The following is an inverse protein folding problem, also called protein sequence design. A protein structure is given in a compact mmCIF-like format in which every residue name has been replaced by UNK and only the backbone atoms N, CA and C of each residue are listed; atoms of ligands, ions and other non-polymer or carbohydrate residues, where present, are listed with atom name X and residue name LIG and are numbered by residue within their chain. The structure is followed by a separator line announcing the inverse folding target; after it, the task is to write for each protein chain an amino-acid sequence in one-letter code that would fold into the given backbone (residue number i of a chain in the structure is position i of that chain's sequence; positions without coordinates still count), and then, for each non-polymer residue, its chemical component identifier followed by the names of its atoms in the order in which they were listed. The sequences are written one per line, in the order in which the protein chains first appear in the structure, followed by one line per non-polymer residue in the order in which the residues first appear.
data_IF_496959442489
#
_entry.id   IF_496959442489
#
_cell.length_a   1.000
_cell.length_b   1.000
_cell.length_c   1.000
_cell.angle_alpha   90.00
_cell.angle_beta   90.00
_cell.angle_gamma   90.00
#
_symmetry.space_group_name_H-M   'P 1'
#
loop_
_entity.id
_entity.type
_entity.pdbx_description
1 polymer ?
#
# COMPACT_ATOMS: atom_id res chain seq x y z
N UNK A 1 -25.09 14.76 8.72
CA UNK A 1 -24.64 13.45 7.77
C UNK A 1 -26.35 13.16 7.77
N UNK A 2 -27.47 12.96 9.19
CA UNK A 2 -28.85 12.56 9.21
C UNK A 2 -29.28 12.82 8.57
N UNK A 3 -29.83 14.09 8.43
CA UNK A 3 -30.44 15.00 7.91
C UNK A 3 -30.15 14.93 6.01
N UNK A 4 -28.79 14.79 5.59
CA UNK A 4 -28.04 14.91 4.34
C UNK A 4 -28.66 13.42 4.21
N UNK A 5 -28.64 12.67 4.49
CA UNK A 5 -29.07 11.25 4.50
C UNK A 5 -30.69 10.93 3.88
N UNK A 6 -31.36 11.67 4.58
CA UNK A 6 -32.93 11.65 4.80
C UNK A 6 -33.23 12.96 3.04
N UNK A 7 -32.54 13.52 2.72
CA UNK A 7 -32.25 14.84 1.68
C UNK A 7 -32.25 13.95 -0.04
N UNK A 8 -30.85 12.94 0.18
CA UNK A 8 -30.44 12.43 -1.17
C UNK A 8 -31.83 11.63 -1.35
N UNK A 9 -31.92 11.70 -2.96
CA UNK A 9 -33.25 10.87 -3.49
C UNK A 9 -32.66 9.29 -3.63
N UNK A 10 -32.44 8.36 -2.90
CA UNK A 10 -31.92 7.39 -3.20
C UNK A 10 -33.16 6.77 -3.88
N UNK A 11 -32.65 5.28 -4.48
CA UNK A 11 -33.77 4.26 -4.94
C UNK A 11 -34.10 3.60 -3.96
N UNK A 12 -35.62 3.07 -3.91
CA UNK A 12 -36.09 2.57 -2.92
C UNK A 12 -35.24 1.57 -2.23
N UNK A 13 -34.74 0.27 -3.10
CA UNK A 13 -34.18 -0.17 -2.40
C UNK A 13 -32.74 -0.08 -1.63
N UNK A 14 -32.17 1.16 -1.63
CA UNK A 14 -30.90 1.25 -0.84
C UNK A 14 -31.36 2.12 0.47
N UNK A 15 -31.18 2.13 1.73
CA UNK A 15 -31.47 2.76 2.83
C UNK A 15 -30.85 4.02 2.85
N UNK A 16 -31.37 4.94 3.08
CA UNK A 16 -30.92 6.42 2.81
C UNK A 16 -29.47 6.40 3.60
N UNK A 17 -29.60 6.03 5.27
CA UNK A 17 -28.52 5.92 6.02
C UNK A 17 -27.03 4.63 5.17
N UNK A 18 -27.32 3.66 4.97
CA UNK A 18 -26.34 3.42 4.75
C UNK A 18 -26.04 3.43 2.59
N UNK A 19 -26.88 4.03 2.14
CA UNK A 19 -26.48 4.56 1.01
C UNK A 19 -25.16 5.97 1.04
N UNK A 20 -26.05 6.78 2.09
CA UNK A 20 -25.25 7.64 2.51
C UNK A 20 -23.59 7.69 2.92
N UNK A 21 -23.38 6.76 3.74
CA UNK A 21 -22.23 6.19 3.69
C UNK A 21 -21.41 5.69 3.13
N UNK A 22 -22.11 4.93 1.78
CA UNK A 22 -21.44 4.60 0.54
C UNK A 22 -20.42 5.95 0.09
N UNK A 23 -21.99 6.75 -0.65
CA UNK A 23 -22.11 7.78 -1.15
C UNK A 23 -20.55 8.68 -0.49
N UNK A 24 -20.74 9.24 0.77
CA UNK A 24 -19.58 10.13 1.23
C UNK A 24 -18.49 9.41 1.30
N UNK A 25 -18.18 7.90 1.77
CA UNK A 25 -16.96 7.08 1.14
C UNK A 25 -16.38 7.32 0.01
N UNK A 26 -16.90 7.21 -1.03
CA UNK A 26 -16.66 7.31 -1.90
C UNK A 26 -16.33 8.63 -2.69
N UNK A 27 -17.30 9.76 -2.41
CA UNK A 27 -17.11 11.15 -2.76
C UNK A 27 -15.68 11.30 -1.95
N UNK A 28 -15.47 11.33 -0.73
CA UNK A 28 -14.34 11.51 0.04
C UNK A 28 -12.81 11.22 -0.48
N UNK A 29 -13.42 9.81 -0.26
CA UNK A 29 -12.06 8.91 -1.40
C UNK A 29 -11.83 9.55 -2.37
N UNK A 30 -12.59 9.89 -3.08
CA UNK A 30 -12.22 10.25 -4.54
C UNK A 30 -11.53 11.85 -4.73
N UNK A 31 -12.30 12.98 -3.94
CA UNK A 31 -12.00 14.46 -3.76
C UNK A 31 -10.63 14.16 -3.20
N UNK A 32 -10.49 13.65 -1.62
CA UNK A 32 -9.49 13.85 -1.14
C UNK A 32 -8.17 12.67 -1.05
N UNK A 33 -8.62 11.71 -1.15
CA UNK A 33 -7.18 10.79 -1.71
C UNK A 33 -6.65 9.75 -2.69
N UNK A 34 -7.59 9.82 -3.60
CA UNK A 34 -7.28 9.60 -4.69
C UNK A 34 -6.47 10.49 -5.79
N UNK A 35 -6.42 12.12 -5.36
CA UNK A 35 -5.18 12.97 -6.20
C UNK A 35 -3.57 12.61 -5.99
N UNK A 36 -3.66 12.26 -4.32
CA UNK A 36 -2.18 11.82 -3.78
C UNK A 36 -1.42 10.52 -4.28
N UNK A 37 -2.70 9.26 -4.17
CA UNK A 37 -1.91 8.31 -5.03
C UNK A 37 -1.98 8.36 -6.33
N UNK A 38 -2.69 9.28 -7.17
CA UNK A 38 -2.05 10.16 -8.81
C UNK A 38 -0.84 10.36 -8.62
N UNK A 39 -0.39 11.28 -7.64
CA UNK A 39 0.65 11.57 -7.54
C UNK A 39 1.71 10.43 -7.08
N UNK A 40 1.77 10.13 -6.30
CA UNK A 40 2.63 8.69 -6.05
C UNK A 40 2.77 8.16 -7.27
N UNK A 41 2.06 7.46 -8.17
CA UNK A 41 2.18 6.58 -8.82
C UNK A 41 2.81 7.85 -10.60
N UNK A 42 2.63 8.59 -9.99
CA UNK A 42 3.47 9.33 -11.35
C UNK A 42 5.18 9.57 -11.41
N UNK A 43 5.17 9.95 -9.84
CA UNK A 43 6.89 9.86 -8.90
C UNK A 43 7.35 8.93 -9.25
N UNK A 44 6.39 7.64 -8.89
CA UNK A 44 7.22 6.22 -8.92
C UNK A 44 7.46 6.12 -10.17
N UNK A 45 6.42 6.39 -11.41
CA UNK A 45 7.15 6.27 -13.13
C UNK A 45 7.97 6.89 -13.43
N UNK A 46 8.23 8.26 -12.89
CA UNK A 46 9.63 9.29 -13.26
C UNK A 46 11.34 8.08 -12.52
N UNK A 47 10.75 7.60 -11.69
CA UNK A 47 12.02 6.81 -11.07
C UNK A 47 12.20 5.41 -11.74
N UNK A 48 11.12 5.07 -12.20
CA UNK A 48 11.29 3.76 -12.92
C UNK A 48 11.93 4.15 -14.56
N UNK A 49 11.22 5.39 -15.14
CA UNK A 49 11.70 5.87 -16.30
C UNK A 49 12.92 6.58 -16.38
N UNK A 50 12.83 7.02 -15.63
CA UNK A 50 14.64 8.02 -15.68
C UNK A 50 15.44 8.12 -14.70
N UNK A 51 15.23 7.44 -12.99
CA UNK A 51 16.12 7.21 -12.31
C UNK A 51 17.06 5.85 -12.55
N UNK A 52 16.49 5.06 -12.68
CA UNK A 52 16.80 3.76 -12.75
C UNK A 52 17.88 3.20 -13.73
N UNK A 53 17.41 4.22 -15.13
CA UNK A 53 17.82 3.74 -16.26
C UNK A 53 19.29 4.71 -16.41
N UNK A 54 19.07 5.89 -15.84
CA UNK A 54 20.33 6.82 -15.53
C UNK A 54 21.29 5.70 -14.56
N UNK A 55 21.24 5.85 -13.27
CA UNK A 55 21.56 4.72 -12.37
C UNK A 55 22.70 3.91 -12.94
N UNK A 56 21.68 2.74 -13.95
CA UNK A 56 22.19 1.78 -14.58
C UNK A 56 23.24 2.27 -15.42
N UNK A 57 23.00 3.46 -16.43
CA UNK A 57 24.10 4.06 -17.03
C UNK A 57 25.86 3.96 -16.02
N UNK A 58 25.25 4.84 -14.82
CA UNK A 58 26.51 5.18 -14.18
C UNK A 58 27.11 4.12 -13.27
N UNK A 59 26.22 2.88 -13.40
CA UNK A 59 27.34 1.56 -12.38
C UNK A 59 28.58 1.45 -12.48
N UNK A 60 28.65 1.37 -14.17
CA UNK A 60 30.00 0.72 -14.32
C UNK A 60 31.14 1.89 -13.83
N UNK A 61 30.71 3.32 -14.08
CA UNK A 61 31.34 4.31 -13.61
C UNK A 61 32.12 4.20 -11.76
N UNK A 62 30.99 3.72 -11.17
CA UNK A 62 30.84 4.06 -9.68
C UNK A 62 31.72 2.80 -9.22
N UNK A 63 32.03 1.74 -9.77
CA UNK A 63 32.66 0.09 -9.72
C UNK A 63 33.85 0.57 -10.09
N UNK A 64 34.50 1.38 -10.73
CA UNK A 64 35.88 1.59 -11.35
C UNK A 64 36.08 2.63 -10.20
N UNK A 65 35.24 3.52 -10.15
CA UNK A 65 36.11 4.50 -8.84
C UNK A 65 36.54 3.88 -7.51
N UNK A 66 35.80 3.04 -7.07
CA UNK A 66 35.48 2.15 -5.89
C UNK A 66 36.87 1.53 -5.89
N UNK A 67 37.20 0.60 -7.01
CA UNK A 67 38.09 -0.11 -7.21
C UNK A 67 39.85 0.45 -7.57
N UNK A 68 39.51 1.95 -8.01
CA UNK A 68 40.25 3.23 -7.10
C UNK A 68 40.82 3.23 -6.11
N UNK A 69 39.89 3.66 -5.44
CA UNK A 69 40.06 4.41 -3.80
C UNK A 69 40.59 3.20 -3.34
N UNK A 70 39.98 1.44 -3.45
CA UNK A 70 40.41 0.44 -2.58
C UNK A 70 42.39 0.61 -3.04
N UNK A 71 42.66 0.70 -4.38
CA UNK A 71 43.93 0.50 -4.59
C UNK A 71 44.89 1.88 -3.98
N UNK A 72 43.99 3.15 -3.68
CA UNK A 72 44.77 4.30 -3.38
C UNK A 72 44.82 3.90 -1.11
N UNK A 73 43.89 2.96 -0.97
CA UNK A 73 43.60 2.58 0.26
C UNK A 73 44.58 1.98 0.66
N UNK A 74 45.52 1.37 -0.17
CA UNK A 74 46.31 0.16 -0.21
C UNK A 74 45.53 -1.27 0.56
N UNK A 75 44.42 -1.36 0.10
CA UNK A 75 43.74 -2.76 0.61
C UNK A 75 44.58 -3.88 0.51
N UNK A 76 44.93 -4.61 1.37
CA UNK A 76 45.35 -5.95 1.48
C UNK A 76 45.34 -6.99 2.24
N UNK A 77 43.18 -7.17 1.52
CA UNK A 77 42.64 -8.66 1.99
C UNK A 77 42.77 -9.38 1.21
N UNK A 78 42.57 -10.75 1.76
CA UNK A 78 42.39 -12.19 0.93
C UNK A 78 41.16 -11.50 -0.47
N UNK A 79 41.05 -12.54 -1.89
CA UNK A 79 40.42 -12.13 -2.53
C UNK A 79 38.38 -12.15 -2.37
N UNK A 80 38.57 -13.14 -1.45
CA UNK A 80 37.60 -12.70 -1.27
C UNK A 80 36.61 -11.71 -0.11
N UNK A 81 37.80 -11.28 0.71
CA UNK A 81 37.66 -9.87 1.34
C UNK A 81 37.29 -8.53 0.67
N UNK A 82 38.86 -8.92 -0.41
CA UNK A 82 38.28 -7.40 -1.22
C UNK A 82 37.10 -7.42 -2.21
N UNK A 83 36.45 -8.62 -2.60
CA UNK A 83 35.04 -8.83 -3.29
C UNK A 83 34.03 -8.09 -1.79
N UNK A 84 34.25 -8.72 -1.13
CA UNK A 84 33.03 -8.36 -0.13
C UNK A 84 32.95 -6.78 0.29
N UNK A 85 34.41 -6.13 0.99
CA UNK A 85 34.51 -4.36 0.45
C UNK A 85 34.21 -3.86 -0.79
N UNK A 86 34.53 -4.60 -1.95
CA UNK A 86 34.19 -3.50 -2.80
C UNK A 86 32.28 -3.33 -3.13
N UNK A 87 32.16 -4.56 -2.91
CA UNK A 87 30.72 -4.86 -3.33
C UNK A 87 29.64 -4.00 -1.95
N UNK A 88 30.39 -3.94 -0.68
CA UNK A 88 29.97 -3.12 0.46
C UNK A 88 30.16 -1.29 -0.40
N UNK A 89 31.28 -0.98 -0.58
CA UNK A 89 31.34 0.25 -0.82
C UNK A 89 30.87 0.74 -1.86
N UNK A 90 30.61 0.10 -3.09
CA UNK A 90 29.83 0.08 -4.28
C UNK A 90 28.42 0.34 -4.00
N UNK A 91 27.82 -0.60 -2.90
CA UNK A 91 26.59 -0.84 -2.64
C UNK A 91 26.10 0.88 -2.08
N UNK A 92 26.78 0.92 -0.72
CA UNK A 92 26.50 2.28 -0.19
C UNK A 92 27.05 3.84 -1.02
N UNK A 93 27.75 3.75 -2.67
CA UNK A 93 27.70 4.63 -3.47
C UNK A 93 26.60 4.85 -4.43
N UNK A 94 26.23 3.73 -4.43
CA UNK A 94 25.25 3.29 -5.50
C UNK A 94 23.87 4.01 -4.82
N UNK A 95 23.65 3.57 -3.37
CA UNK A 95 22.32 4.06 -2.99
C UNK A 95 22.34 5.79 -2.60
N UNK A 96 23.58 6.36 -2.37
CA UNK A 96 23.90 7.39 -2.38
C UNK A 96 23.50 8.13 -3.35
N UNK A 97 23.48 7.91 -4.65
CA UNK A 97 23.73 8.47 -6.08
C UNK A 97 22.25 8.13 -5.96
N UNK A 98 21.41 6.85 -5.99
CA UNK A 98 20.14 7.12 -6.34
C UNK A 98 19.72 7.99 -5.47
N UNK A 99 19.52 8.04 -4.41
CA UNK A 99 19.02 9.08 -3.56
C UNK A 99 18.63 10.41 -3.85
N UNK A 100 20.56 11.01 -4.56
CA UNK A 100 20.61 12.37 -5.45
C UNK A 100 19.95 12.25 -6.12
N UNK A 101 20.05 11.51 -7.15
CA UNK A 101 18.92 11.30 -8.77
C UNK A 101 17.95 11.16 -8.57
N UNK A 102 17.35 10.90 -7.39
CA UNK A 102 16.04 10.93 -7.16
C UNK A 102 15.20 12.33 -6.29
N UNK A 103 16.55 12.85 -5.64
CA UNK A 103 16.06 14.72 -5.25
C UNK A 103 15.46 15.38 -6.49
N UNK A 104 17.06 15.46 -7.42
CA UNK A 104 17.42 16.14 -8.42
C UNK A 104 15.82 16.25 -9.71
N UNK A 105 15.38 15.17 -9.35
CA UNK A 105 14.35 14.37 -10.47
C UNK A 105 12.74 14.61 -9.59
N UNK A 106 12.94 15.28 -8.08
CA UNK A 106 11.64 15.60 -7.51
C UNK A 106 11.11 13.84 -7.42
N UNK A 107 11.50 13.06 -7.17
CA UNK A 107 11.04 11.58 -6.66
C UNK A 107 11.35 10.98 -5.47
N UNK A 108 12.37 11.86 -4.31
CA UNK A 108 12.30 11.43 -3.27
C UNK A 108 11.19 9.86 -2.76
N UNK A 109 11.91 9.00 -2.30
CA UNK A 109 11.33 7.89 -1.99
C UNK A 109 10.16 7.63 -0.87
N UNK A 110 10.75 8.35 0.25
CA UNK A 110 10.09 8.35 1.16
C UNK A 110 8.52 9.49 1.26
N UNK A 111 8.43 10.54 0.60
CA UNK A 111 7.19 11.28 0.65
C UNK A 111 6.59 10.55 0.02
N UNK A 112 6.68 9.74 -1.31
CA UNK A 112 6.03 9.31 -2.27
C UNK A 112 5.57 7.96 -1.35
N UNK A 113 6.02 7.41 -1.05
CA UNK A 113 5.70 5.95 -0.05
C UNK A 113 4.70 6.59 0.98
N UNK A 114 5.41 7.31 1.90
CA UNK A 114 4.33 8.06 3.19
C UNK A 114 2.97 8.99 2.92
N UNK A 115 2.86 9.57 1.89
CA UNK A 115 1.88 10.94 1.79
C UNK A 115 0.84 9.97 1.49
N UNK A 116 0.60 8.98 0.36
CA UNK A 116 -0.81 8.79 0.43
C UNK A 116 -1.78 7.98 1.32
N UNK A 117 -0.46 6.97 2.38
CA UNK A 117 -1.21 6.31 3.79
C UNK A 117 -1.70 8.11 4.66
N UNK A 118 -0.87 8.54 4.29
CA UNK A 118 -1.46 9.70 5.73
C UNK A 118 -2.00 10.71 4.87
N UNK A 119 -2.27 10.94 4.14
CA UNK A 119 -3.75 11.28 3.73
C UNK A 119 -4.56 11.04 3.85
N UNK A 120 -4.31 9.50 3.95
CA UNK A 120 -6.11 8.43 4.44
C UNK A 120 -6.51 8.48 5.72
N UNK A 121 -5.44 8.23 6.65
CA UNK A 121 -5.49 8.46 8.48
C UNK A 121 -6.57 9.60 8.97
N UNK A 122 -6.37 10.47 8.57
CA UNK A 122 -7.48 11.83 9.36
C UNK A 122 -8.94 11.62 8.81
N UNK A 123 -9.05 11.11 7.86
CA UNK A 123 -10.39 10.94 7.07
C UNK A 123 -10.95 9.62 7.77
N UNK A 124 -10.02 8.26 7.75
CA UNK A 124 -10.14 7.24 8.75
C UNK A 124 -10.89 7.40 9.65
N UNK A 125 -9.92 8.03 10.53
CA UNK A 125 -9.94 8.20 11.78
C UNK A 125 -11.06 9.41 12.22
N UNK A 126 -11.44 10.11 11.07
CA UNK A 126 -12.47 11.36 11.22
C UNK A 126 -14.12 10.68 11.23
N UNK A 127 -14.09 9.47 10.22
CA UNK A 127 -15.42 9.08 9.42
C UNK A 127 -15.49 7.85 10.67
N UNK A 128 -14.71 7.13 11.25
CA UNK A 128 -14.76 6.32 12.24
C UNK A 128 -15.26 6.97 13.57
N UNK A 129 -14.64 7.83 14.08
CA UNK A 129 -15.19 8.40 15.02
C UNK A 129 -16.60 9.24 15.01
N UNK A 130 -16.69 9.53 14.09
CA UNK A 130 -18.14 10.62 13.41
C UNK A 130 -19.20 9.62 13.11
N UNK A 131 -19.08 8.34 12.81
CA UNK A 131 -20.09 6.94 12.91
C UNK A 131 -19.86 6.44 14.17
N UNK A 132 -19.22 6.33 14.92
CA UNK A 132 -18.94 6.00 16.24
C UNK A 132 -20.09 6.70 17.30
N UNK A 133 -19.46 7.97 17.32
CA UNK A 133 -20.44 8.91 17.68
C UNK A 133 -21.87 9.09 17.60
N UNK A 134 -22.29 8.51 15.93
CA UNK A 134 -24.07 8.84 15.70
C UNK A 134 -24.70 7.46 16.04
N UNK A 135 -23.94 5.97 15.96
CA UNK A 135 -24.32 5.03 16.41
C UNK A 135 -24.89 4.87 17.84
N UNK A 136 -24.41 5.83 19.09
CA UNK A 136 -24.26 5.93 20.15
C UNK A 136 -25.81 6.32 20.38
N UNK A 137 -26.36 4.96 21.33
CA UNK A 137 -28.50 5.39 22.25
C UNK A 137 -28.42 6.72 22.40
N UNK A 138 -29.33 7.24 22.22
CA UNK A 138 -30.29 7.12 21.14
C UNK A 138 -29.87 7.41 19.64
N UNK A 139 -30.37 6.51 18.66
CA UNK A 139 -30.19 6.63 17.34
C UNK A 139 -31.07 6.21 16.23
N UNK A 140 -31.08 6.54 15.38
CA UNK A 140 -31.82 6.79 14.13
C UNK A 140 -31.45 5.63 13.46
N UNK A 141 -30.25 4.97 13.49
CA UNK A 141 -29.16 3.81 12.90
C UNK A 141 -29.76 3.11 13.22
N UNK A 142 -30.98 2.80 13.96
CA UNK A 142 -31.69 1.01 14.30
C UNK A 142 -32.75 1.25 13.29
N UNK A 143 -33.08 2.42 12.42
CA UNK A 143 -34.52 1.88 12.07
C UNK A 143 -34.04 1.34 10.59
N UNK A 144 -32.99 1.34 10.43
CA UNK A 144 -32.60 0.65 9.36
C UNK A 144 -31.53 -0.58 9.02
N UNK A 145 -32.26 -1.49 7.75
CA UNK A 145 -31.19 -2.65 8.26
C UNK A 145 -30.65 -2.91 6.34
N UNK A 146 -29.14 -3.29 6.51
CA UNK A 146 -28.81 -2.94 5.02
C UNK A 146 -27.92 -4.45 5.25
N UNK A 147 -27.73 -5.04 3.68
CA UNK A 147 -27.10 -6.27 3.41
C UNK A 147 -27.51 -7.57 4.58
N UNK A 148 -25.76 -7.43 5.57
CA UNK A 148 -26.54 -8.76 7.03
C UNK A 148 -26.61 -7.70 8.11
N UNK A 149 -26.40 -6.40 7.60
CA UNK A 149 -26.83 -5.41 9.29
C UNK A 149 -28.29 -6.03 9.84
N UNK A 150 -28.70 -6.42 10.71
CA UNK A 150 -30.54 -5.94 11.26
C UNK A 150 -30.09 -4.27 11.86
N UNK A 151 -29.32 -3.66 12.15
CA UNK A 151 -29.16 -2.59 12.36
C UNK A 151 -27.87 -1.69 12.17
N UNK A 152 -27.75 -0.37 12.12
CA UNK A 152 -26.11 0.50 11.45
C UNK A 152 -25.53 0.56 12.98
N UNK A 153 -26.37 0.45 13.73
CA UNK A 153 -25.85 1.04 15.22
C UNK A 153 -25.38 0.15 15.98
N UNK A 154 -25.59 -1.18 15.73
CA UNK A 154 -24.88 -2.93 16.27
C UNK A 154 -24.18 -3.28 15.42
N UNK A 155 -22.96 -3.72 15.64
CA UNK A 155 -22.30 -4.97 15.05
C UNK A 155 -22.72 -6.05 14.07
N UNK A 156 -22.46 -6.05 12.78
CA UNK A 156 -23.35 -7.80 11.96
C UNK A 156 -23.09 -8.98 12.81
N UNK A 157 -23.84 -9.13 13.26
CA UNK A 157 -24.74 -10.48 13.96
C UNK A 157 -24.13 -11.79 12.95
N UNK A 158 -23.70 -11.40 11.65
CA UNK A 158 -23.65 -12.96 11.44
C UNK A 158 -21.79 -12.71 11.22
N UNK A 159 -20.98 -11.47 11.21
CA UNK A 159 -19.70 -11.45 11.02
C UNK A 159 -19.70 -11.56 9.26
N UNK A 160 -20.33 -11.41 8.55
CA UNK A 160 -20.38 -11.79 7.07
C UNK A 160 -19.24 -10.29 6.52
N UNK A 161 -19.56 -9.24 7.28
CA UNK A 161 -19.22 -7.92 6.62
C UNK A 161 -17.76 -7.90 7.33
N UNK A 162 -17.31 -8.12 8.37
CA UNK A 162 -16.24 -7.90 8.77
C UNK A 162 -14.96 -9.68 8.20
N UNK A 163 -15.72 -10.50 7.61
CA UNK A 163 -14.94 -11.45 6.77
C UNK A 163 -14.56 -10.97 5.56
N UNK A 164 -15.37 -10.34 5.09
CA UNK A 164 -15.27 -9.54 3.75
C UNK A 164 -14.44 -8.61 3.95
N UNK A 165 -13.92 -7.66 4.79
CA UNK A 165 -13.25 -6.56 4.97
C UNK A 165 -11.89 -7.44 4.90
N UNK A 166 -11.70 -8.12 6.00
CA UNK A 166 -10.64 -8.98 6.32
C UNK A 166 -9.78 -9.40 4.38
N UNK A 167 -10.91 -10.11 3.84
CA UNK A 167 -10.80 -10.50 2.67
C UNK A 167 -9.94 -9.47 1.17
N UNK A 168 -11.25 -8.67 1.75
CA UNK A 168 -10.70 -7.65 0.81
C UNK A 168 -9.56 -6.63 1.48
N UNK A 169 -9.51 -6.76 2.02
CA UNK A 169 -7.99 -6.11 3.19
C UNK A 169 -6.86 -6.66 2.81
N UNK A 170 -6.91 -7.86 2.79
CA UNK A 170 -5.87 -9.30 2.14
C UNK A 170 -5.85 -9.10 0.51
N UNK A 171 -6.26 -8.83 0.11
CA UNK A 171 -6.45 -8.38 -1.40
C UNK A 171 -5.77 -7.21 -1.75
N UNK A 172 -5.78 -6.35 -1.00
CA UNK A 172 -4.95 -4.90 -1.45
C UNK A 172 -3.47 -5.15 -1.05
N UNK A 173 -3.23 -6.10 -0.12
CA UNK A 173 -1.84 -6.14 0.29
C UNK A 173 -0.91 -6.80 -1.28
N UNK A 174 -1.79 -7.77 -1.89
CA UNK A 174 -1.15 -8.61 -2.91
C UNK A 174 -1.48 -7.67 -4.17
N UNK A 175 -2.41 -6.75 -4.09
CA UNK A 175 -3.02 -6.27 -5.65
C UNK A 175 -2.11 -5.83 -6.22
N UNK A 176 -0.65 -5.15 -6.02
CA UNK A 176 0.26 -4.68 -6.64
C UNK A 176 1.12 -6.08 -7.46
N UNK A 177 0.80 -6.76 -6.99
CA UNK A 177 1.69 -8.15 -7.85
C UNK A 177 0.43 -8.75 -9.36
N UNK A 178 -0.97 -8.55 -8.94
CA UNK A 178 -2.07 -8.78 -10.11
C UNK A 178 -1.46 -8.21 -11.88
N UNK A 179 -0.86 -7.31 -11.89
CA UNK A 179 -0.49 -6.45 -13.32
C UNK A 179 1.09 -6.91 -13.56
N UNK A 180 2.03 -7.13 -12.80
CA UNK A 180 3.18 -7.80 -13.04
C UNK A 180 3.48 -8.18 -14.58
N UNK A 181 4.44 -7.36 -14.74
CA UNK A 181 4.86 -7.30 -16.46
C UNK A 181 5.82 -9.45 -16.34
N UNK A 182 6.10 -9.63 -17.26
CA UNK A 182 6.96 -10.85 -17.63
C UNK A 182 8.48 -10.63 -17.36
N UNK A 183 8.89 -9.67 -17.31
CA UNK A 183 10.46 -9.08 -16.92
C UNK A 183 10.28 -9.23 -15.37
N UNK A 184 8.79 -8.71 -14.64
CA UNK A 184 9.42 -8.30 -13.08
C UNK A 184 8.99 -9.72 -12.72
N UNK A 185 8.33 -10.31 -13.46
CA UNK A 185 7.96 -11.79 -12.85
C UNK A 185 9.82 -13.30 -12.76
N UNK A 186 10.15 -12.41 -14.15
CA UNK A 186 11.85 -13.15 -14.07
C UNK A 186 12.71 -12.46 -12.99
N UNK A 187 12.55 -11.28 -12.92
CA UNK A 187 13.65 -10.80 -11.37
C UNK A 187 12.85 -10.97 -10.31
N UNK A 188 11.91 -11.56 -10.01
CA UNK A 188 11.46 -11.50 -8.60
C UNK A 188 12.19 -13.27 -9.01
N UNK A 189 11.74 -14.25 -9.79
CA UNK A 189 12.43 -15.62 -9.33
C UNK A 189 13.67 -15.74 -9.68
N UNK A 190 14.63 -15.14 -10.09
CA UNK A 190 15.97 -14.78 -10.00
C UNK A 190 16.30 -14.72 -8.75
N UNK A 191 16.31 -13.69 -8.05
CA UNK A 191 16.00 -12.96 -6.56
C UNK A 191 15.61 -14.23 -5.68
N UNK A 192 14.25 -14.78 -5.88
CA UNK A 192 14.15 -16.28 -5.31
C UNK A 192 15.41 -16.84 -5.11
N UNK A 193 15.28 -17.36 -6.23
CA UNK A 193 16.63 -18.59 -6.33
C UNK A 193 18.10 -18.15 -5.98
N UNK A 194 18.38 -16.90 -6.12
CA UNK A 194 19.54 -16.61 -5.17
C UNK A 194 19.25 -16.67 -3.94
N UNK A 195 18.44 -16.44 -3.13
CA UNK A 195 17.74 -15.58 -1.66
C UNK A 195 17.97 -17.78 -1.35
N UNK A 196 17.36 -18.44 -2.38
CA UNK A 196 17.34 -19.94 -1.86
C UNK A 196 18.56 -20.46 -1.44
N UNK A 197 19.37 -19.99 -2.84
CA UNK A 197 21.03 -21.07 -2.42
C UNK A 197 21.65 -20.05 -1.74
N UNK A 198 21.65 -18.76 -1.24
CA UNK A 198 22.22 -17.99 -0.12
C UNK A 198 21.90 -18.65 1.47
N UNK A 199 20.58 -18.87 1.45
CA UNK A 199 19.98 -20.08 2.73
C UNK A 199 20.14 -20.77 3.07
N UNK A 200 20.53 -21.87 1.72
CA UNK A 200 21.31 -23.40 1.79
C UNK A 200 23.04 -22.81 1.62
N UNK A 201 23.18 -21.84 1.63
CA UNK A 201 24.49 -22.04 2.27
C UNK A 201 24.96 -21.14 3.46
N UNK A 202 23.48 -21.37 4.17
CA UNK A 202 24.05 -20.88 5.61
C UNK A 202 23.48 -19.56 6.04
N UNK A 203 23.21 -18.62 5.09
CA UNK A 203 23.46 -17.22 5.27
C UNK A 203 22.04 -16.89 5.57
N UNK A 204 22.21 -15.58 6.85
CA UNK A 204 20.82 -14.97 7.21
C UNK A 204 20.72 -13.88 5.55
N UNK A 205 19.74 -14.15 5.33
CA UNK A 205 18.97 -13.62 3.96
C UNK A 205 17.93 -12.91 4.89
N UNK A 206 17.43 -11.54 5.50
CA UNK A 206 16.96 -10.97 5.48
C UNK A 206 15.76 -10.29 4.58
N UNK A 207 14.43 -10.38 4.24
CA UNK A 207 13.71 -9.65 3.53
C UNK A 207 12.89 -8.88 3.98
N UNK A 208 12.88 -7.67 4.04
CA UNK A 208 11.94 -6.66 4.94
C UNK A 208 10.62 -6.59 4.01
N UNK A 209 10.40 -6.66 2.74
CA UNK A 209 9.60 -6.46 1.97
C UNK A 209 8.49 -7.99 1.98
N UNK A 210 9.17 -9.15 2.39
CA UNK A 210 8.14 -10.43 2.31
C UNK A 210 7.94 -10.19 4.13
N UNK A 211 8.59 -10.06 4.88
CA UNK A 211 8.59 -9.47 6.50
C UNK A 211 6.97 -8.49 6.46
N UNK A 212 7.21 -7.31 5.99
CA UNK A 212 6.43 -6.30 5.74
C UNK A 212 4.70 -6.77 4.90
N UNK A 213 4.94 -7.56 4.44
CA UNK A 213 3.68 -7.96 3.54
C UNK A 213 3.43 -9.44 4.45
N UNK A 214 3.74 -9.90 4.75
CA UNK A 214 3.71 -11.38 5.94
C UNK A 214 2.75 -10.50 6.96
N UNK A 215 3.26 -9.66 7.71
CA UNK A 215 2.67 -8.70 8.43
C UNK A 215 1.20 -7.87 8.58
N UNK A 216 1.37 -7.22 6.70
CA UNK A 216 -0.12 -6.79 6.74
C UNK A 216 -0.82 -7.72 6.04
N UNK A 217 -0.64 -9.45 5.87
CA UNK A 217 -1.67 -10.15 5.65
C UNK A 217 -2.01 -10.81 7.42
N UNK A 218 -1.60 -10.75 8.53
CA UNK A 218 -1.89 -11.24 9.25
C UNK A 218 -2.36 -9.97 10.41
N UNK A 219 -1.94 -8.57 9.92
CA UNK A 219 -3.12 -7.77 9.96
C UNK A 219 -4.85 -7.49 9.38
N UNK A 220 -4.49 -8.13 8.49
CA UNK A 220 -5.88 -8.56 7.66
C UNK A 220 -6.52 -9.20 8.00
N UNK A 221 -6.25 -10.41 9.00
CA UNK A 221 -6.77 -11.19 10.08
C UNK A 221 -7.52 -10.56 10.86
N UNK A 222 -6.11 -9.69 11.65
CA UNK A 222 -6.77 -9.29 12.94
C UNK A 222 -7.98 -8.02 12.74
N UNK A 223 -7.83 -7.60 11.61
CA UNK A 223 -8.74 -6.82 11.16
C UNK A 223 -10.61 -6.97 11.26
N UNK A 224 -10.73 -8.07 11.37
CA UNK A 224 -11.89 -9.21 11.31
C UNK A 224 -11.89 -8.54 12.40
N UNK A 225 -11.20 -9.11 13.18
CA UNK A 225 -11.94 -9.15 14.82
C UNK A 225 -12.15 -7.67 15.67
N UNK A 226 -10.99 -6.59 15.18
CA UNK A 226 -11.69 -5.65 15.18
C UNK A 226 -12.66 -5.03 14.79
N UNK A 227 -13.17 -5.16 13.85
CA UNK A 227 -14.34 -4.85 12.84
C UNK A 227 -15.59 -5.44 13.58
N UNK A 228 -15.58 -6.80 14.52
CA UNK A 228 -16.81 -7.31 15.08
C UNK A 228 -17.06 -6.50 16.30
N UNK A 229 -15.72 -5.81 16.52
CA UNK A 229 -16.39 -5.08 18.06
C UNK A 229 -16.90 -3.11 18.03
N UNK A 230 -16.99 -3.09 16.25
CA UNK A 230 -17.65 -1.28 15.87
C UNK A 230 -18.96 -1.55 15.05
N UNK A 231 -19.74 -0.83 15.81
CA UNK A 231 -21.42 -0.52 15.00
C UNK A 231 -21.29 -0.58 13.24
N UNK A 232 -22.48 -1.37 12.98
CA UNK A 232 -22.25 -1.43 11.35
C UNK A 232 -22.38 -0.63 10.91
N UNK A 233 -22.46 0.22 10.95
CA UNK A 233 -22.57 1.99 10.06
C UNK A 233 -20.46 2.39 10.28
N UNK A 234 -19.62 1.51 10.82
CA UNK A 234 -18.33 1.73 10.91
C UNK A 234 -17.46 0.50 9.90
N UNK A 235 -18.30 -0.51 9.89
CA UNK A 235 -18.44 -1.60 9.22
C UNK A 235 -18.51 -1.41 7.96
N UNK A 236 -19.77 -1.17 7.44
CA UNK A 236 -19.91 -0.41 5.93
C UNK A 236 -18.72 0.52 5.63
N UNK A 237 -18.52 1.64 6.40
CA UNK A 237 -17.86 2.44 6.13
C UNK A 237 -16.04 2.14 5.70
N UNK A 238 -15.41 0.80 6.28
CA UNK A 238 -14.33 0.07 6.66
C UNK A 238 -14.35 -0.96 4.86
N UNK A 239 -15.28 -1.40 4.90
CA UNK A 239 -16.08 -2.23 3.46
C UNK A 239 -16.05 -1.05 2.15
N UNK A 240 -16.85 -0.43 2.82
CA UNK A 240 -16.60 0.64 1.07
C UNK A 240 -15.65 1.53 0.57
N UNK A 241 -14.78 1.88 2.01
CA UNK A 241 -13.16 2.09 1.74
C UNK A 241 -12.36 1.30 1.29
N UNK A 242 -12.21 0.21 1.91
CA UNK A 242 -11.04 -0.97 1.71
C UNK A 242 -11.68 -1.10 0.12
N UNK A 243 -12.51 -1.21 -0.35
CA UNK A 243 -13.03 -1.93 -1.75
C UNK A 243 -12.90 -1.03 -2.82
N UNK A 244 -13.39 0.51 -2.26
CA UNK A 244 -12.39 1.58 -3.26
C UNK A 244 -10.91 1.40 -3.15
N UNK A 245 -10.38 1.03 -2.43
CA UNK A 245 -8.78 1.01 -2.44
C UNK A 245 -8.62 0.15 -3.23
N UNK A 246 -8.94 -1.27 -3.27
CA UNK A 246 -8.99 -2.22 -4.58
C UNK A 246 -9.10 -1.74 -5.83
N UNK A 247 -10.11 -1.34 -5.69
CA UNK A 247 -10.54 -0.79 -7.32
C UNK A 247 -9.19 0.49 -7.83
N UNK A 248 -9.29 1.64 -6.76
CA UNK A 248 -8.40 2.18 -7.04
C UNK A 248 -6.72 1.70 -7.51
N UNK A 249 -6.26 0.77 -6.88
CA UNK A 249 -5.11 0.09 -6.96
C UNK A 249 -5.52 -0.15 -8.46
N UNK A 250 -6.49 -1.54 -8.66
CA UNK A 250 -6.90 -2.17 -9.61
C UNK A 250 -6.39 -1.14 -10.87
N UNK A 251 -7.08 -0.06 -11.11
CA UNK A 251 -7.50 0.41 -12.01
C UNK A 251 -6.53 1.54 -12.52
N UNK A 252 -5.69 1.79 -11.03
CA UNK A 252 -4.05 2.46 -11.64
C UNK A 252 -3.02 1.32 -12.16
N UNK A 253 -3.20 0.24 -11.79
CA UNK A 253 -2.23 -0.93 -12.08
C UNK A 253 -3.14 -1.36 -13.38
N UNK A 254 -3.76 -1.10 -13.88
CA UNK A 254 -4.10 -1.83 -14.74
C UNK A 254 -4.03 -0.47 -16.29
N UNK A 255 -4.29 0.59 -15.95
CA UNK A 255 -3.66 1.52 -16.88
C UNK A 255 -2.24 1.83 -16.79
N UNK A 256 -1.18 1.59 -15.87
CA UNK A 256 0.29 1.20 -16.28
C UNK A 256 0.60 -0.13 -17.15
N UNK A 257 0.22 -1.09 -16.76
CA UNK A 257 0.25 -2.04 -17.40
C UNK A 257 -0.29 -1.68 -19.38
N UNK A 258 -1.55 -1.27 -19.35
CA UNK A 258 -2.04 -1.11 -20.95
C UNK A 258 -0.87 -0.03 -21.52
N UNK A 259 -0.11 0.58 -20.87
CA UNK A 259 0.41 1.97 -21.36
C UNK A 259 2.02 1.47 -21.58
N UNK A 260 2.58 0.04 -21.22
CA UNK A 260 3.91 -0.68 -21.48
C UNK A 260 3.62 -1.61 -22.68
#
# INVERSE_FOLDING_TARGET
FLDLALAIPFPEYIPPYSGTIILLTVATRTILTLPFSIWARKRQRKTEEVVIPLLKAERPAILRKVHEEMQRDGFRGNREEAMKEHAGRAQSLIKARQKELAKQHGCSVLPTMLIPPLSQLPLFVGFSMMLGRVSAPPTVLDSESFLTFTSLSHGDPTGTLPIILGVITFANVDASRWFMTAEARAREQQVAEWTTKRRAAGETVIEPKKIFQASLRVASVGRILIALLVPGSIQLYWVTSAAFGLLQTWALDWWEFRRR
#
